data_IF_983664241006
#
_entry.id   IF_983664241006
#
_cell.length_a   1.000
_cell.length_b   1.000
_cell.length_c   1.000
_cell.angle_alpha   90.00
_cell.angle_beta   90.00
_cell.angle_gamma   90.00
#
_symmetry.space_group_name_H-M   'P 1'
#
loop_
_entity.id
_entity.type
_entity.pdbx_description
1 polymer ?
#
# COMPACT_ATOMS: atom_id res chain seq x y z
N UNK A 1 9.21 10.92 4.45
CA UNK A 1 7.87 11.66 5.58
C UNK A 1 7.49 10.07 5.32
N UNK A 2 6.31 9.76 6.03
CA UNK A 2 5.64 8.64 6.50
C UNK A 2 4.37 9.45 6.79
N UNK A 3 3.16 8.54 6.53
CA UNK A 3 1.53 9.20 7.39
C UNK A 3 1.35 7.68 7.71
N UNK A 4 0.22 7.83 9.22
CA UNK A 4 -0.57 6.97 9.60
C UNK A 4 -1.45 6.45 8.87
N UNK A 5 -1.38 4.89 8.65
CA UNK A 5 -2.72 3.97 8.34
C UNK A 5 -3.43 4.07 9.12
N UNK A 6 -3.05 4.14 10.63
CA UNK A 6 -3.87 3.62 12.08
C UNK A 6 -4.86 4.78 11.78
N UNK A 7 -4.23 5.86 11.69
CA UNK A 7 -5.29 6.85 11.79
C UNK A 7 -5.52 7.57 10.43
N UNK A 8 -5.75 7.05 9.63
CA UNK A 8 -6.58 7.23 8.51
C UNK A 8 -8.19 6.18 8.83
N UNK A 9 -7.81 4.81 9.15
CA UNK A 9 -8.65 3.96 9.39
C UNK A 9 -9.95 4.65 10.60
N UNK A 10 -8.63 5.35 11.77
CA UNK A 10 -9.69 5.46 12.88
C UNK A 10 -10.73 7.03 12.63
N UNK A 11 -10.14 7.65 11.36
CA UNK A 11 -10.88 9.06 10.93
C UNK A 11 -12.33 8.39 10.36
N UNK A 12 -12.56 7.20 9.50
CA UNK A 12 -13.65 6.87 9.04
C UNK A 12 -14.32 6.34 10.32
N UNK A 13 -15.67 6.66 9.80
CA UNK A 13 -17.20 5.89 10.84
C UNK A 13 -16.86 4.77 10.62
N UNK A 14 -17.33 4.32 11.74
CA UNK A 14 -17.80 2.70 12.22
C UNK A 14 -18.65 1.79 10.72
N UNK A 15 -19.81 2.50 10.23
CA UNK A 15 -20.15 1.87 8.93
C UNK A 15 -18.92 1.52 8.17
N UNK A 16 -18.54 2.66 7.54
CA UNK A 16 -17.59 2.47 6.78
C UNK A 16 -16.26 1.16 7.02
N UNK A 17 -15.53 1.51 8.67
CA UNK A 17 -15.02 0.89 9.00
C UNK A 17 -15.17 -0.68 8.66
N UNK A 18 -16.33 -0.96 9.04
CA UNK A 18 -16.54 -2.00 8.95
C UNK A 18 -17.13 -3.06 7.40
N UNK A 19 -17.13 -1.85 6.76
CA UNK A 19 -17.19 -2.22 5.12
C UNK A 19 -15.91 -2.30 4.40
N UNK A 20 -15.12 -1.75 4.76
CA UNK A 20 -13.45 -1.65 4.50
C UNK A 20 -13.05 -3.00 4.75
N UNK A 21 -13.34 -3.59 6.39
CA UNK A 21 -13.00 -4.76 6.89
C UNK A 21 -13.12 -5.64 6.61
N UNK A 22 -14.44 -5.83 5.07
CA UNK A 22 -14.32 -7.38 4.65
C UNK A 22 -14.07 -6.87 3.17
N UNK A 23 -13.51 -6.13 2.27
CA UNK A 23 -12.90 -5.85 1.28
C UNK A 23 -11.42 -6.61 1.30
N UNK A 24 -11.01 -7.15 -0.05
CA UNK A 24 -9.35 -7.43 -0.28
C UNK A 24 -8.81 -6.52 -1.80
N UNK A 25 -8.19 -6.55 -1.90
CA UNK A 25 -7.65 -5.42 -2.89
C UNK A 25 -6.51 -6.18 -3.48
N UNK A 26 -6.53 -6.51 -4.80
CA UNK A 26 -5.15 -6.68 -5.85
C UNK A 26 -4.21 -5.58 -6.08
N UNK A 27 -3.48 -6.18 -5.79
CA UNK A 27 -1.66 -5.84 -5.56
C UNK A 27 -0.81 -6.28 -7.07
N UNK A 28 -0.32 -4.77 -7.81
CA UNK A 28 0.16 -5.57 -8.57
C UNK A 28 1.63 -4.39 -9.01
N UNK A 29 2.62 -5.26 -9.13
CA UNK A 29 4.02 -4.34 -9.61
C UNK A 29 4.10 -4.18 -11.22
N UNK A 30 3.28 -3.75 -12.01
CA UNK A 30 3.83 -3.68 -13.09
C UNK A 30 4.58 -2.28 -13.38
N UNK A 31 4.58 -1.65 -12.27
CA UNK A 31 5.47 -0.42 -12.22
C UNK A 31 7.14 -0.88 -12.46
N UNK A 32 7.62 -1.49 -12.33
CA UNK A 32 8.87 -2.34 -11.94
C UNK A 32 8.89 -2.39 -13.56
N UNK A 33 8.38 -3.84 -13.88
CA UNK A 33 8.05 -3.97 -15.29
C UNK A 33 8.29 -2.64 -16.60
N UNK A 34 7.37 -1.83 -16.16
CA UNK A 34 7.43 -0.54 -17.08
C UNK A 34 8.57 -0.16 -16.87
N UNK A 35 9.44 -0.23 -15.67
CA UNK A 35 10.50 0.75 -15.62
C UNK A 35 11.86 0.10 -16.58
N UNK A 36 11.44 -1.75 -16.25
CA UNK A 36 12.61 -2.23 -17.00
C UNK A 36 12.51 -2.49 -18.60
N UNK A 37 11.47 -2.15 -19.01
CA UNK A 37 11.21 -1.94 -20.71
C UNK A 37 11.55 -0.51 -21.03
N UNK A 38 11.45 0.44 -20.27
CA UNK A 38 11.60 1.81 -20.97
C UNK A 38 13.36 1.99 -20.94
N UNK A 39 14.31 1.38 -19.33
CA UNK A 39 14.98 1.71 -19.70
C UNK A 39 15.98 -0.15 -19.10
N UNK A 40 16.34 -1.27 -20.23
CA UNK A 40 16.98 -2.16 -19.85
C UNK A 40 17.98 -2.32 -19.19
N UNK A 41 19.10 -1.14 -19.73
CA UNK A 41 20.51 -1.23 -19.06
C UNK A 41 20.55 -0.81 -17.44
N UNK A 42 19.53 -0.30 -16.92
CA UNK A 42 19.39 0.57 -15.81
C UNK A 42 18.98 -0.03 -14.54
N UNK A 43 17.50 -1.09 -15.35
CA UNK A 43 16.80 -0.90 -13.89
C UNK A 43 16.36 -2.58 -14.78
N UNK A 44 16.55 -3.75 -14.25
CA UNK A 44 16.56 -5.26 -14.36
C UNK A 44 15.32 -5.67 -13.05
N UNK A 45 14.65 -6.52 -13.50
CA UNK A 45 13.84 -7.08 -12.72
C UNK A 45 14.12 -8.33 -11.74
N UNK A 46 13.97 -8.09 -10.91
CA UNK A 46 15.04 -9.63 -10.10
C UNK A 46 13.71 -10.82 -10.16
N UNK A 47 14.26 -11.74 -10.45
CA UNK A 47 13.35 -12.87 -11.13
C UNK A 47 13.67 -14.05 -10.18
N UNK A 48 14.64 -14.45 -9.26
CA UNK A 48 14.74 -15.57 -8.52
C UNK A 48 13.27 -15.50 -7.47
N UNK A 49 13.88 -15.96 -6.19
CA UNK A 49 12.94 -16.34 -4.78
C UNK A 49 13.18 -15.31 -4.43
N UNK A 50 12.24 -14.48 -3.75
CA UNK A 50 12.48 -12.82 -2.43
C UNK A 50 11.83 -13.07 -0.94
N UNK A 51 12.38 -14.47 -0.88
CA UNK A 51 11.95 -14.42 0.28
C UNK A 51 10.78 -15.42 0.80
N UNK A 52 9.69 -15.15 -0.12
CA UNK A 52 8.53 -16.13 0.20
C UNK A 52 8.57 -16.61 -1.14
N UNK A 53 8.47 -18.16 -1.05
CA UNK A 53 7.90 -18.91 -2.59
C UNK A 53 7.02 -18.67 -3.44
N UNK A 54 5.73 -17.75 -3.03
CA UNK A 54 5.10 -16.93 -3.99
C UNK A 54 5.72 -16.00 -4.84
N UNK A 55 6.62 -15.50 -3.99
CA UNK A 55 7.16 -14.74 -4.70
C UNK A 55 8.36 -14.64 -5.47
N UNK A 56 8.08 -14.93 -6.88
CA UNK A 56 9.06 -16.00 -7.77
C UNK A 56 8.54 -15.02 -9.05
N UNK A 57 9.42 -14.77 -9.80
CA UNK A 57 9.37 -14.47 -11.53
C UNK A 57 8.69 -12.59 -11.60
N UNK A 58 8.46 -11.88 -12.89
CA UNK A 58 8.40 -10.91 -13.50
C UNK A 58 7.16 -10.39 -12.80
N UNK A 59 6.13 -11.34 -13.08
CA UNK A 59 4.71 -10.93 -12.27
C UNK A 59 4.73 -10.77 -10.97
N UNK A 60 4.55 -9.57 -10.49
CA UNK A 60 4.59 -9.83 -9.19
C UNK A 60 2.64 -9.18 -8.91
N UNK A 61 2.10 -10.08 -8.30
CA UNK A 61 0.82 -9.81 -7.85
C UNK A 61 -0.13 -10.57 -6.96
N UNK A 62 -0.35 -9.79 -6.08
CA UNK A 62 -0.75 -10.33 -4.59
C UNK A 62 -2.26 -9.80 -4.41
N UNK A 63 -3.17 -10.89 -3.45
CA UNK A 63 -4.39 -10.40 -2.67
C UNK A 63 -4.32 -10.02 -1.78
N UNK A 64 -4.35 -8.86 -1.04
CA UNK A 64 -4.05 -8.46 0.47
C UNK A 64 -5.72 -7.95 1.16
N UNK A 65 -6.04 -7.89 2.31
CA UNK A 65 -6.95 -6.87 2.88
C UNK A 65 -6.70 -6.00 2.71
N UNK A 66 -7.93 -5.03 2.48
CA UNK A 66 -8.22 -3.24 2.50
C UNK A 66 -7.50 -2.73 4.01
N UNK A 67 -8.08 -3.59 4.82
CA UNK A 67 -7.56 -3.38 6.11
C UNK A 67 -7.12 -4.70 6.72
N UNK A 68 -5.81 -3.99 7.17
CA UNK A 68 -4.58 -4.68 7.83
C UNK A 68 -4.37 -4.94 9.47
N UNK A 69 -4.88 -5.69 10.37
CA UNK A 69 -4.82 -5.80 11.94
C UNK A 69 -3.45 -5.79 12.11
N UNK A 70 -2.60 -5.25 12.79
CA UNK A 70 -1.06 -5.35 13.05
C UNK A 70 -1.27 -6.77 14.13
N UNK A 71 -0.89 -7.48 14.30
CA UNK A 71 -0.13 -8.51 14.89
C UNK A 71 0.05 -8.74 16.34
N UNK A 72 0.54 -7.88 16.45
CA UNK A 72 1.40 -7.43 18.04
C UNK A 72 0.51 -6.47 18.61
N UNK A 73 -0.60 -5.26 18.33
CA UNK A 73 -0.92 -4.03 18.82
C UNK A 73 -2.28 -4.42 19.03
N UNK A 74 -2.97 -5.13 17.63
CA UNK A 74 -4.12 -5.29 17.25
C UNK A 74 -4.75 -3.97 16.52
N UNK A 75 -3.72 -3.02 16.54
CA UNK A 75 -4.58 -1.97 15.83
C UNK A 75 -3.98 -2.19 14.27
N UNK A 76 -5.77 -1.51 13.83
CA UNK A 76 -6.27 -1.61 12.34
C UNK A 76 -5.96 -0.67 11.63
N UNK A 77 -5.37 -0.84 10.20
CA UNK A 77 -4.74 -0.01 9.43
C UNK A 77 -5.33 0.22 7.87
N UNK A 78 -5.22 0.99 6.90
CA UNK A 78 -5.62 1.41 5.59
C UNK A 78 -4.39 0.50 5.28
N UNK A 79 -4.52 -0.38 4.55
CA UNK A 79 -3.08 -1.40 3.57
C UNK A 79 -3.15 -0.53 2.32
N UNK A 80 -4.58 -0.69 1.58
CA UNK A 80 -4.93 -0.41 0.29
C UNK A 80 -4.05 0.64 -0.18
N UNK A 81 -3.31 1.56 0.07
CA UNK A 81 -2.82 2.86 -0.25
C UNK A 81 -1.51 2.85 -0.82
N UNK A 82 -1.18 3.76 -1.84
CA UNK A 82 0.09 3.91 -2.66
C UNK A 82 -0.46 3.04 -4.16
N UNK A 83 0.96 2.98 -4.56
CA UNK A 83 1.09 2.86 -6.61
C UNK A 83 0.93 1.11 -6.50
N UNK A 84 0.56 0.07 -5.65
CA UNK A 84 0.72 -1.09 -5.80
C UNK A 84 -0.87 -1.92 -5.72
N UNK A 85 -1.84 -1.17 -4.88
CA UNK A 85 -3.14 -1.32 -4.89
C UNK A 85 -3.48 -1.22 -6.20
N UNK A 86 -3.92 -2.18 -7.15
CA UNK A 86 -4.48 -1.85 -8.45
C UNK A 86 -5.97 -2.07 -8.65
N UNK A 87 -6.55 -2.81 -8.04
CA UNK A 87 -8.16 -2.51 -7.77
C UNK A 87 -8.99 -3.64 -6.26
N UNK A 88 -10.24 -3.12 -5.74
CA UNK A 88 -10.64 -3.67 -4.70
C UNK A 88 -11.83 -4.90 -5.44
N UNK A 89 -11.28 -6.25 -5.03
CA UNK A 89 -11.84 -7.60 -5.48
C UNK A 89 -13.53 -7.45 -5.70
N UNK A 90 -14.26 -7.24 -4.53
CA UNK A 90 -15.44 -6.87 -4.12
C UNK A 90 -16.30 -5.84 -5.05
N UNK A 91 -15.71 -4.75 -5.59
CA UNK A 91 -16.38 -3.80 -6.43
C UNK A 91 -16.62 -3.03 -7.55
N UNK A 92 -17.24 -2.87 -7.69
CA UNK A 92 -17.15 -2.19 -9.48
C UNK A 92 -15.69 -1.28 -9.93
N UNK A 93 -15.10 -1.42 -11.00
CA UNK A 93 -14.18 -0.67 -11.32
C UNK A 93 -14.00 0.95 -11.05
N UNK A 94 -15.48 1.39 -10.97
CA UNK A 94 -15.91 3.00 -10.78
C UNK A 94 -15.46 3.27 -9.07
N UNK A 95 -16.19 2.64 -8.30
CA UNK A 95 -16.47 2.14 -6.97
C UNK A 95 -14.87 1.95 -6.70
N UNK A 96 -13.97 0.92 -6.74
CA UNK A 96 -13.15 0.90 -6.75
C UNK A 96 -12.05 1.72 -6.57
N UNK A 97 -11.63 2.40 -8.12
CA UNK A 97 -11.00 3.70 -8.53
C UNK A 97 -11.36 5.06 -7.74
N UNK A 98 -12.26 4.95 -6.93
CA UNK A 98 -12.92 6.00 -6.14
C UNK A 98 -12.49 6.16 -4.56
N UNK A 99 -12.62 4.52 -4.13
CA UNK A 99 -12.40 4.50 -3.22
C UNK A 99 -10.73 4.53 -2.83
N UNK A 100 -10.32 3.78 -3.54
CA UNK A 100 -8.43 4.08 -3.75
C UNK A 100 -7.98 5.36 -3.83
N UNK A 101 -8.89 6.20 -4.27
CA UNK A 101 -8.61 7.70 -4.89
C UNK A 101 -8.57 8.50 -3.46
N UNK A 102 -9.73 8.00 -2.42
CA UNK A 102 -10.51 8.46 -1.23
C UNK A 102 -9.18 8.42 -0.43
N UNK A 103 -8.57 7.27 -0.29
CA UNK A 103 -7.77 6.66 1.41
C UNK A 103 -6.00 7.29 0.51
N UNK A 104 -6.14 7.42 -0.62
CA UNK A 104 -5.08 8.44 -0.84
C UNK A 104 -5.07 9.87 -0.50
N UNK A 105 -6.35 10.48 -0.91
CA UNK A 105 -6.41 11.70 -0.56
C UNK A 105 -6.48 11.98 0.84
N UNK A 106 -7.00 11.21 1.92
CA UNK A 106 -6.71 11.18 3.14
C UNK A 106 -5.48 11.41 3.37
N UNK A 107 -4.53 11.34 2.86
CA UNK A 107 -2.88 11.34 3.07
C UNK A 107 -2.58 13.32 2.54
N UNK A 108 -2.87 13.01 1.75
CA UNK A 108 -2.97 14.48 0.89
C UNK A 108 -3.61 15.47 1.72
N UNK A 109 -4.83 15.70 2.01
CA UNK A 109 -5.52 16.49 2.80
C UNK A 109 -5.62 16.81 4.33
N UNK A 110 -4.71 15.94 5.10
CA UNK A 110 -4.71 15.67 6.17
C UNK A 110 -3.14 15.26 6.87
N UNK A 111 -2.80 16.48 7.11
CA UNK A 111 -1.31 16.74 7.15
C UNK A 111 -0.51 16.42 8.77
N UNK A 112 -1.78 17.08 9.12
CA UNK A 112 -1.58 16.39 10.62
C UNK A 112 -1.24 14.79 11.23
N UNK A 113 -1.59 13.82 10.15
CA UNK A 113 -1.19 12.03 9.65
C UNK A 113 0.11 12.00 9.74
N UNK A 114 0.80 13.04 9.04
CA UNK A 114 1.61 12.83 8.93
C UNK A 114 3.15 13.48 9.41
N UNK A 115 4.43 12.53 9.90
CA UNK A 115 5.63 12.79 10.29
C UNK A 115 6.86 13.28 9.15
N UNK A 116 7.33 13.87 8.74
CA UNK A 116 8.40 14.74 8.33
C UNK A 116 9.94 14.52 9.11
N UNK A 117 10.67 13.29 8.98
CA UNK A 117 11.88 13.30 9.82
C UNK A 117 13.06 13.99 9.05
N UNK A 118 13.99 14.46 9.76
CA UNK A 118 14.68 14.94 8.88
C UNK A 118 15.94 14.55 9.56
N UNK A 119 16.28 13.64 7.77
CA UNK A 119 18.22 13.07 7.81
C UNK A 119 19.32 13.49 8.79
N UNK A 120 19.73 13.40 10.10
CA UNK A 120 20.91 14.23 9.98
C UNK A 120 22.66 13.60 9.94
N UNK A 121 22.55 12.50 9.54
CA UNK A 121 23.60 11.56 9.51
C UNK A 121 23.67 10.56 8.22
N UNK A 122 24.39 9.84 7.88
CA UNK A 122 24.30 8.82 6.67
C UNK A 122 23.91 7.35 7.72
N UNK A 123 23.77 7.30 8.93
CA UNK A 123 23.77 6.10 9.69
C UNK A 123 22.00 6.14 10.22
N UNK A 124 21.10 7.30 10.13
CA UNK A 124 19.80 7.40 10.21
C UNK A 124 19.39 6.62 9.28
N UNK A 125 18.14 5.66 9.69
CA UNK A 125 17.73 4.14 9.05
C UNK A 125 15.97 4.47 9.34
N UNK A 126 15.19 4.36 8.06
CA UNK A 126 13.95 4.42 8.48
C UNK A 126 13.57 2.82 7.56
N UNK A 127 12.42 2.34 8.75
CA UNK A 127 12.12 0.93 8.07
C UNK A 127 10.62 1.11 8.23
N UNK A 128 9.93 0.39 7.03
CA UNK A 128 8.63 0.53 7.05
C UNK A 128 7.95 -0.79 8.10
N UNK A 129 6.89 -0.32 8.88
CA UNK A 129 6.87 -1.77 9.20
C UNK A 129 5.11 -2.57 8.50
#
# INVERSE_FOLDING_TARGET
>A
MWASGYEIYDRFSKPYQKFFESLTATFIGSGFLKAAEADPDKVKVYTKPRGSPQNIGPELKAVHPVVRTNPVTGWKSIFSIGPFPHYINELSPSESAELLDKFTQMIIQNHDLTVRFKWRNENDIGEYP
#
